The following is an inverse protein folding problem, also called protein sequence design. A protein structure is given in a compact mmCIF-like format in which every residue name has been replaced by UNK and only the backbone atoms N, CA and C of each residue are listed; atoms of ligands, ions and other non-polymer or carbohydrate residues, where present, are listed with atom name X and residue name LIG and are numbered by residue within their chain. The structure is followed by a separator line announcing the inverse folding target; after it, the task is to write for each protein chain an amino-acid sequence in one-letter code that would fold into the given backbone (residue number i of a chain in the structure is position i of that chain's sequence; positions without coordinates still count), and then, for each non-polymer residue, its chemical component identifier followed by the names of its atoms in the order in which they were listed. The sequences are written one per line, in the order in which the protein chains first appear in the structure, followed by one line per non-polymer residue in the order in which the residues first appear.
data_IF_672933829315
#
_entry.id   IF_672933829315
#
_cell.length_a   1.000
_cell.length_b   1.000
_cell.length_c   1.000
_cell.angle_alpha   90.00
_cell.angle_beta   90.00
_cell.angle_gamma   90.00
#
_symmetry.space_group_name_H-M   'P 1'
#
loop_
_entity.id
_entity.type
_entity.pdbx_description
1 polymer ?
#
# COMPACT_ATOMS: atom_id res chain seq x y z
N UNK A 1 -22.43 -21.11 -9.26
CA UNK A 1 -21.09 -20.54 -9.02
C UNK A 1 -21.02 -19.61 -8.95
N UNK A 2 -20.88 -19.01 -7.52
CA UNK A 2 -20.85 -17.56 -7.25
C UNK A 2 -19.42 -16.63 -8.24
N UNK A 3 -19.66 -15.89 -9.32
CA UNK A 3 -19.05 -15.12 -9.97
C UNK A 3 -17.74 -14.41 -8.72
N UNK A 4 -16.69 -14.30 -9.21
CA UNK A 4 -15.50 -14.15 -8.50
C UNK A 4 -15.82 -12.59 -8.28
N UNK A 5 -15.65 -11.39 -7.45
CA UNK A 5 -15.66 -10.03 -7.11
C UNK A 5 -14.71 -9.86 -8.95
N UNK A 6 -14.80 -8.47 -9.14
CA UNK A 6 -13.94 -7.70 -10.25
C UNK A 6 -12.63 -7.03 -9.36
N UNK A 7 -11.47 -7.18 -9.53
CA UNK A 7 -10.12 -7.05 -8.93
C UNK A 7 -9.37 -6.14 -10.01
N UNK A 8 -9.25 -4.61 -9.82
CA UNK A 8 -8.82 -3.85 -9.92
C UNK A 8 -7.85 -3.15 -9.73
N UNK A 9 -6.53 -2.25 -10.41
CA UNK A 9 -5.20 -2.19 -9.78
C UNK A 9 -5.72 -0.32 -10.03
N UNK A 10 -5.60 0.33 -8.82
CA UNK A 10 -5.67 1.92 -8.65
C UNK A 10 -4.56 2.51 -8.56
N UNK A 11 -3.84 3.70 -8.39
CA UNK A 11 -3.02 4.37 -8.44
C UNK A 11 -3.53 4.98 -7.12
N UNK A 12 -2.11 4.95 -6.40
CA UNK A 12 -2.37 5.54 -4.90
C UNK A 12 -2.22 6.91 -4.61
N UNK A 13 -3.31 7.81 -5.24
CA UNK A 13 -3.39 9.34 -5.25
C UNK A 13 -3.66 9.79 -3.46
N UNK A 14 -3.85 10.83 -3.19
CA UNK A 14 -4.07 11.07 -1.70
C UNK A 14 -5.29 10.18 -0.97
N UNK A 15 -6.24 10.74 -1.52
CA UNK A 15 -7.58 10.04 -1.69
C UNK A 15 -7.56 8.10 -1.63
N UNK A 16 -7.31 7.80 -2.45
CA UNK A 16 -7.26 6.20 -2.09
C UNK A 16 -6.09 5.64 -0.95
N UNK A 17 -5.00 7.05 -0.57
CA UNK A 17 -4.03 6.71 0.54
C UNK A 17 -4.87 6.20 1.70
N UNK A 18 -5.70 7.72 2.11
CA UNK A 18 -6.43 7.81 3.22
C UNK A 18 -7.34 6.18 3.57
N UNK A 19 -8.48 5.83 1.97
CA UNK A 19 -9.06 4.64 2.50
C UNK A 19 -7.95 3.56 2.39
N UNK A 20 -6.64 3.57 2.30
CA UNK A 20 -6.12 2.22 2.40
C UNK A 20 -5.28 2.01 4.12
N UNK A 21 -5.19 4.25 4.48
CA UNK A 21 -5.02 3.73 5.98
C UNK A 21 -6.63 3.57 7.05
N UNK A 22 -7.53 3.88 6.27
CA UNK A 22 -8.74 3.20 7.06
C UNK A 22 -8.38 1.65 6.92
N UNK A 23 -8.89 1.01 5.62
CA UNK A 23 -8.72 -0.38 5.98
C UNK A 23 -7.19 -0.90 6.92
N UNK A 24 -6.62 -0.17 6.98
CA UNK A 24 -4.98 -1.00 7.64
C UNK A 24 -5.53 -0.41 9.27
N UNK A 25 -6.35 0.54 9.35
CA UNK A 25 -6.54 1.16 10.92
C UNK A 25 -8.00 -0.35 11.29
N UNK A 26 -8.42 -0.47 10.67
CA UNK A 26 -9.77 -1.28 10.84
C UNK A 26 -9.17 -3.04 11.32
N UNK A 27 -8.43 -3.52 10.00
CA UNK A 27 -8.36 -4.83 9.84
C UNK A 27 -7.07 -5.27 10.01
N UNK A 28 -5.87 -4.21 10.46
CA UNK A 28 -4.61 -5.27 10.77
C UNK A 28 -3.97 -4.42 11.91
N UNK A 29 -2.92 -5.03 12.38
CA UNK A 29 -2.21 -4.96 13.62
C UNK A 29 -1.44 -3.91 13.32
N UNK A 30 -0.85 -3.29 13.93
CA UNK A 30 0.21 -1.77 13.61
C UNK A 30 1.67 -2.67 12.94
N UNK A 31 1.96 -3.62 13.98
CA UNK A 31 3.39 -4.57 13.16
C UNK A 31 3.44 -4.92 12.54
N UNK A 32 2.21 -5.51 11.76
CA UNK A 32 2.20 -6.29 10.77
C UNK A 32 2.15 -5.06 9.59
N UNK A 33 1.99 -4.01 9.83
CA UNK A 33 1.93 -2.52 8.24
C UNK A 33 2.99 -1.99 8.64
N UNK A 34 3.31 -1.61 9.94
CA UNK A 34 4.90 -0.50 10.44
C UNK A 34 5.46 -1.12 10.87
N UNK A 35 6.98 -0.90 10.83
CA UNK A 35 7.67 -1.21 11.64
C UNK A 35 7.26 -0.65 13.14
N UNK A 36 7.70 -0.85 14.44
CA UNK A 36 7.88 -0.29 15.92
C UNK A 36 7.95 1.06 16.13
N UNK A 37 6.99 2.06 15.43
CA UNK A 37 7.53 3.67 15.78
C UNK A 37 6.35 3.95 16.70
N UNK A 38 7.42 5.29 17.23
CA UNK A 38 7.21 5.74 18.95
C UNK A 38 7.09 5.13 19.78
N UNK A 39 6.45 5.72 21.36
CA UNK A 39 6.70 5.36 22.58
C UNK A 39 5.00 4.57 22.81
N UNK A 40 4.22 4.51 22.01
CA UNK A 40 2.52 4.26 22.39
C UNK A 40 2.90 2.55 21.43
N UNK A 41 1.60 2.38 22.64
CA UNK A 41 0.74 0.98 21.18
C UNK A 41 -0.32 0.47 20.35
N UNK A 42 -0.33 0.28 19.51
CA UNK A 42 -1.22 0.54 18.45
C UNK A 42 -0.73 1.19 17.47
N UNK A 43 -1.98 1.44 16.80
CA UNK A 43 -1.82 2.65 15.71
C UNK A 43 -1.75 3.94 16.02
N UNK A 44 -0.53 4.95 16.18
CA UNK A 44 -0.35 6.48 16.49
C UNK A 44 0.36 7.68 15.78
N UNK A 45 0.29 8.58 15.91
CA UNK A 45 0.49 9.76 15.09
C UNK A 45 2.01 9.34 14.00
N UNK A 46 2.69 8.85 14.73
CA UNK A 46 4.17 8.46 13.84
C UNK A 46 4.12 7.11 12.82
N UNK A 47 3.32 6.02 13.46
CA UNK A 47 3.15 4.99 12.48
C UNK A 47 2.22 5.30 11.11
N UNK A 48 1.17 6.03 11.59
CA UNK A 48 0.17 6.77 10.56
C UNK A 48 0.85 7.34 9.50
N UNK A 49 2.34 8.52 10.24
CA UNK A 49 2.71 9.43 9.33
C UNK A 49 3.56 8.62 8.47
N UNK A 50 4.48 7.51 8.98
CA UNK A 50 5.15 6.41 7.97
C UNK A 50 4.02 6.17 7.38
N UNK A 51 3.12 5.04 7.07
CA UNK A 51 2.44 4.31 6.66
C UNK A 51 2.21 5.69 5.17
N UNK A 52 1.75 6.85 5.28
CA UNK A 52 1.54 7.75 4.47
C UNK A 52 2.46 7.76 3.65
N UNK A 53 4.10 8.34 4.39
CA UNK A 53 5.02 8.48 3.60
C UNK A 53 5.56 7.03 2.88
N UNK A 54 5.18 5.77 3.23
CA UNK A 54 5.85 4.87 2.42
C UNK A 54 4.89 4.35 1.58
N UNK A 55 3.97 4.95 1.20
CA UNK A 55 2.81 4.64 0.32
C UNK A 55 3.13 5.98 -0.90
N UNK A 56 2.96 7.26 -0.54
CA UNK A 56 3.92 8.30 -1.19
C UNK A 56 4.98 7.95 -1.88
N UNK A 57 6.02 7.10 -1.29
CA UNK A 57 6.89 7.02 -1.94
C UNK A 57 7.60 5.99 -2.98
N UNK A 58 6.40 5.10 -2.53
CA UNK A 58 6.31 4.29 -3.35
C UNK A 58 5.32 4.12 -4.82
N UNK A 59 4.35 5.46 -5.13
CA UNK A 59 3.41 6.06 -5.67
C UNK A 59 4.72 6.78 -6.98
N UNK A 60 6.11 6.81 -6.78
CA UNK A 60 6.69 7.73 -7.62
C UNK A 60 6.83 6.97 -9.20
N UNK A 61 6.63 5.83 -8.92
CA UNK A 61 7.26 5.31 -10.59
C UNK A 61 8.71 3.73 -10.36
N UNK A 62 8.25 3.03 -11.55
CA UNK A 62 9.64 2.01 -12.30
C UNK A 62 10.41 2.97 -12.69
N UNK A 63 10.35 4.75 -13.22
CA UNK A 63 11.15 5.07 -13.91
C UNK A 63 12.25 5.47 -12.91
N UNK A 64 11.98 6.04 -11.48
CA UNK A 64 12.81 6.80 -10.60
C UNK A 64 14.06 5.97 -9.81
N UNK A 65 14.67 6.27 -9.51
CA UNK A 65 15.64 6.02 -8.66
C UNK A 65 15.49 4.72 -7.65
N UNK A 66 14.41 4.53 -6.87
CA UNK A 66 13.82 3.88 -6.37
C UNK A 66 13.32 2.85 -6.78
N UNK A 67 12.74 3.12 -7.93
CA UNK A 67 12.37 1.88 -8.93
C UNK A 67 11.13 1.21 -8.43
N UNK A 68 10.38 1.74 -7.52
CA UNK A 68 9.22 1.07 -6.49
C UNK A 68 7.82 1.80 -7.41
N UNK A 69 6.77 0.46 -7.37
CA UNK A 69 5.31 1.20 -7.90
C UNK A 69 4.56 0.64 -6.79
N UNK A 70 3.22 1.28 -6.64
CA UNK A 70 2.47 1.01 -5.70
C UNK A 70 0.93 0.91 -5.85
N UNK A 71 -0.25 -0.17 -5.91
CA UNK A 71 -1.34 0.02 -6.50
C UNK A 71 -2.35 -0.21 -5.12
N UNK A 72 -3.21 0.65 -5.10
CA UNK A 72 -4.25 -0.04 -4.13
C UNK A 72 -5.06 -1.36 -5.27
N UNK A 73 -5.39 -2.40 -4.42
CA UNK A 73 -5.70 -3.32 -5.19
C UNK A 73 -7.58 -3.20 -4.64
N UNK A 74 -8.41 -3.19 -5.82
CA UNK A 74 -10.04 -2.87 -5.11
C UNK A 74 -10.42 -4.01 -5.57
N UNK A 75 -11.56 -4.50 -4.60
CA UNK A 75 -12.65 -5.72 -5.27
C UNK A 75 -14.04 -4.90 -4.97
N UNK A 76 -14.65 -5.01 -6.58
CA UNK A 76 -16.02 -4.52 -6.46
C UNK A 76 -16.05 -3.05 -5.95
N UNK A 77 -14.53 -2.12 -6.50
CA UNK A 77 -14.62 -0.96 -5.82
C UNK A 77 -14.11 -0.42 -5.10
N UNK A 78 -13.73 -1.34 -3.75
CA UNK A 78 -13.48 -1.09 -2.67
C UNK A 78 -11.98 -1.60 -2.37
N UNK A 79 -11.10 -0.90 -1.39
CA UNK A 79 -10.36 -1.20 -1.63
C UNK A 79 -10.11 -2.65 -0.15
N UNK A 80 -9.35 -3.62 -1.01
CA UNK A 80 -9.05 -4.71 -0.38
C UNK A 80 -7.51 -4.62 0.40
N UNK A 81 -6.48 -3.69 0.15
CA UNK A 81 -5.20 -4.02 0.48
C UNK A 81 -4.21 -3.33 -1.16
N UNK A 82 -3.30 -3.20 -0.94
CA UNK A 82 -2.14 -2.81 -1.77
C UNK A 82 -1.15 -3.94 -2.77
N UNK A 83 -0.53 -3.98 -3.23
CA UNK A 83 0.50 -4.55 -4.24
C UNK A 83 1.62 -3.10 -4.46
N UNK A 84 2.63 -4.01 -4.42
CA UNK A 84 3.93 -2.89 -4.31
C UNK A 84 4.76 -3.94 -5.76
N UNK A 85 5.19 -3.33 -6.82
CA UNK A 85 6.50 -4.06 -7.47
C UNK A 85 7.23 -3.26 -7.41
N UNK A 86 8.61 -3.78 -7.45
CA UNK A 86 10.39 -3.65 -7.16
C UNK A 86 10.33 -3.78 -8.86
N UNK A 87 10.98 -2.41 -9.95
CA UNK A 87 11.65 -3.24 -10.55
C UNK A 87 13.00 -3.66 -10.54
N UNK A 88 13.64 -4.54 -11.35
CA UNK A 88 14.33 -5.45 -11.63
C UNK A 88 15.12 -5.48 -12.56
N UNK A 89 16.10 -6.37 -13.62
CA UNK A 89 16.52 -6.14 -14.81
C UNK A 89 15.95 -5.77 -15.94
N UNK A 90 16.11 -5.64 -17.21
CA UNK A 90 15.52 -5.37 -18.12
C UNK A 90 13.65 -5.06 -18.51
N UNK A 91 13.17 -4.18 -17.63
CA UNK A 91 11.65 -3.67 -17.62
C UNK A 91 10.62 -4.69 -17.01
N UNK A 92 11.70 -5.14 -16.36
CA UNK A 92 10.58 -6.89 -15.08
C UNK A 92 10.57 -5.98 -14.28
N UNK A 93 9.23 -6.80 -13.05
CA UNK A 93 9.35 -6.05 -12.11
C UNK A 93 8.75 -7.14 -10.87
N UNK A 94 9.29 -7.34 -9.66
CA UNK A 94 8.66 -8.54 -8.67
C UNK A 94 8.03 -8.00 -7.38
N UNK A 95 7.38 -8.59 -7.16
CA UNK A 95 6.04 -8.50 -5.73
C UNK A 95 6.26 -9.37 -4.49
N UNK A 96 6.08 -8.59 -3.42
CA UNK A 96 6.87 -9.70 -2.32
C UNK A 96 7.81 -10.07 -1.66
N UNK A 97 8.71 -8.40 -2.03
CA UNK A 97 10.23 -7.95 -1.53
C UNK A 97 10.07 -7.53 0.06
#
# INVERSE_FOLDING_TARGET
MSRSPEVRLADVDEPMLERLLDLATCDALPDDVTPPLGAGTGWNAERIGWFRAYHRSASAGLDVPASEKSWAVLCDGNPAGSIRLKGIVDQTAETGI
#
